data_IF_315311680075
#
_entry.id   IF_315311680075
#
_cell.length_a   1.000
_cell.length_b   1.000
_cell.length_c   1.000
_cell.angle_alpha   90.00
_cell.angle_beta   90.00
_cell.angle_gamma   90.00
#
_symmetry.space_group_name_H-M   'P 1'
#
loop_
_entity.id
_entity.type
_entity.pdbx_description
1 polymer ?
#
# COMPACT_ATOMS: atom_id res chain seq x y z
N UNK A 1 83.32 -12.76 35.81
CA UNK A 1 82.31 -12.40 37.58
C UNK A 1 81.19 -11.83 37.24
N UNK A 2 80.12 -12.01 37.60
CA UNK A 2 78.98 -11.76 38.48
C UNK A 2 77.81 -11.60 37.38
N UNK A 3 76.88 -12.60 36.28
CA UNK A 3 75.57 -12.99 37.26
C UNK A 3 74.66 -11.54 36.78
N UNK A 4 73.38 -11.51 35.92
CA UNK A 4 72.20 -10.82 36.02
C UNK A 4 71.43 -11.74 35.94
N UNK A 5 70.10 -11.85 36.72
CA UNK A 5 68.88 -12.50 36.77
C UNK A 5 68.07 -11.75 35.81
N UNK A 6 66.99 -13.08 35.24
CA UNK A 6 66.16 -12.81 34.27
C UNK A 6 64.80 -12.28 34.83
N UNK A 7 63.85 -11.32 34.50
CA UNK A 7 62.62 -10.91 34.25
C UNK A 7 61.67 -11.15 33.34
N UNK A 8 61.01 -12.19 33.63
CA UNK A 8 59.66 -12.53 32.74
C UNK A 8 59.09 -11.81 33.27
N UNK A 9 58.14 -11.16 31.92
CA UNK A 9 57.43 -10.06 31.79
C UNK A 9 55.95 -11.53 31.02
N UNK A 10 55.44 -11.49 32.09
CA UNK A 10 54.07 -11.91 31.26
C UNK A 10 53.26 -11.25 30.47
N UNK A 11 53.28 -11.62 29.26
CA UNK A 11 52.03 -10.85 28.09
C UNK A 11 50.82 -11.48 28.33
N UNK A 12 50.25 -10.37 29.29
CA UNK A 12 48.58 -10.81 29.25
C UNK A 12 47.94 -10.26 27.99
N UNK A 13 47.75 -11.04 26.94
CA UNK A 13 46.73 -10.67 25.39
C UNK A 13 45.34 -10.96 26.33
N UNK A 14 44.97 -9.71 26.38
CA UNK A 14 43.66 -9.24 26.73
C UNK A 14 42.62 -9.67 24.91
N UNK A 15 41.89 -10.36 25.75
CA UNK A 15 41.18 -11.06 24.40
C UNK A 15 40.07 -10.22 24.05
N UNK A 16 40.34 -8.94 24.19
CA UNK A 16 39.05 -7.66 23.73
C UNK A 16 38.12 -8.49 22.29
N UNK A 17 37.34 -9.27 22.50
CA UNK A 17 36.38 -9.52 22.03
C UNK A 17 35.62 -8.41 21.65
N UNK A 18 35.80 -7.89 20.13
CA UNK A 18 35.06 -6.80 19.71
C UNK A 18 33.92 -7.27 19.32
N UNK A 19 33.11 -7.38 20.09
CA UNK A 19 31.65 -7.91 20.11
C UNK A 19 30.87 -6.54 19.01
N UNK A 20 30.74 -7.48 17.89
CA UNK A 20 29.75 -6.41 17.07
C UNK A 20 28.50 -6.10 17.48
N UNK A 21 27.81 -5.38 16.96
CA UNK A 21 26.58 -4.69 18.02
C UNK A 21 25.60 -5.58 17.29
N UNK A 22 24.92 -6.03 17.90
CA UNK A 22 23.78 -6.66 17.75
C UNK A 22 22.51 -6.41 16.34
N UNK A 23 22.35 -6.81 15.76
CA UNK A 23 21.96 -6.60 14.27
C UNK A 23 20.40 -5.69 14.92
N UNK A 24 20.26 -4.43 14.25
CA UNK A 24 19.34 -3.55 14.71
C UNK A 24 17.88 -4.61 14.12
N UNK A 25 16.89 -4.88 14.93
CA UNK A 25 15.35 -5.55 14.50
C UNK A 25 14.97 -4.93 13.39
N UNK A 26 14.57 -5.33 12.29
CA UNK A 26 13.78 -4.58 11.30
C UNK A 26 12.83 -3.66 12.16
N UNK A 27 12.21 -2.49 11.66
CA UNK A 27 11.24 -1.61 11.47
C UNK A 27 9.89 -2.39 11.48
N UNK A 28 8.74 -2.23 12.64
CA UNK A 28 7.32 -2.55 13.06
C UNK A 28 6.72 -2.38 11.64
N UNK A 29 6.36 -3.29 10.88
CA UNK A 29 5.40 -2.93 9.74
C UNK A 29 4.16 -2.64 10.43
N UNK A 30 3.65 -0.81 9.86
CA UNK A 30 2.40 -0.21 10.02
C UNK A 30 1.79 -0.04 9.19
N UNK A 31 0.29 -0.29 9.22
CA UNK A 31 -0.74 -0.12 7.75
C UNK A 31 -1.88 0.74 8.69
N UNK A 32 -1.89 2.19 8.22
CA UNK A 32 -2.82 3.36 8.96
C UNK A 32 -3.94 3.00 7.55
N UNK A 33 -5.21 3.10 8.20
CA UNK A 33 -6.42 2.92 6.90
C UNK A 33 -7.17 4.13 7.60
N UNK A 34 -7.44 4.83 6.76
CA UNK A 34 -8.26 5.96 6.70
C UNK A 34 -9.02 6.14 5.55
N UNK A 35 -9.99 7.28 5.65
CA UNK A 35 -10.64 7.64 4.43
C UNK A 35 -12.33 7.88 4.80
N UNK A 36 -13.18 8.38 3.41
CA UNK A 36 -14.18 8.78 3.81
C UNK A 36 -15.50 7.78 4.23
N UNK A 37 -16.41 8.24 5.15
CA UNK A 37 -17.41 7.40 6.07
C UNK A 37 -18.08 6.57 5.30
N UNK A 38 -18.03 5.61 4.86
CA UNK A 38 -18.92 4.47 3.69
C UNK A 38 -18.23 3.95 2.78
N UNK A 39 -16.98 4.11 2.70
CA UNK A 39 -15.66 4.26 1.47
C UNK A 39 -15.07 2.48 1.88
N UNK A 40 -15.64 1.73 3.33
CA UNK A 40 -15.37 0.37 3.29
C UNK A 40 -14.25 0.22 4.61
N UNK A 41 -13.60 1.40 5.25
CA UNK A 41 -12.44 1.45 6.11
C UNK A 41 -12.42 0.20 6.83
N UNK A 42 -14.00 -0.41 8.02
CA UNK A 42 -13.66 -1.83 8.37
C UNK A 42 -13.79 -3.29 7.31
N UNK A 43 -14.10 -2.82 6.32
CA UNK A 43 -13.91 -3.82 5.42
C UNK A 43 -12.29 -4.14 5.65
N UNK A 44 -11.79 -2.86 4.99
CA UNK A 44 -10.16 -2.55 4.36
C UNK A 44 -9.41 -3.57 6.14
N UNK A 45 -9.69 -2.71 6.80
CA UNK A 45 -9.13 -3.59 8.23
C UNK A 45 -9.58 -4.91 8.91
N UNK A 46 -10.86 -5.65 8.40
CA UNK A 46 -10.97 -6.74 8.37
C UNK A 46 -10.08 -7.61 7.11
N UNK A 47 -9.95 -7.06 6.27
CA UNK A 47 -9.56 -7.98 5.33
C UNK A 47 -7.66 -7.93 5.61
N UNK A 48 -6.90 -6.82 6.37
CA UNK A 48 -6.16 -6.90 6.78
C UNK A 48 -5.95 -8.00 8.09
N UNK A 49 -6.62 -8.31 8.67
CA UNK A 49 -7.13 -9.39 10.02
C UNK A 49 -7.04 -10.32 9.64
N UNK A 50 -7.64 -10.99 8.67
CA UNK A 50 -7.79 -12.26 7.95
C UNK A 50 -5.96 -12.35 6.65
N UNK A 51 -5.43 -11.24 6.83
CA UNK A 51 -4.06 -11.60 6.26
C UNK A 51 -3.13 -12.00 7.18
N UNK A 52 -3.15 -11.79 8.55
CA UNK A 52 -2.54 -12.14 9.59
C UNK A 52 -2.05 -10.79 10.34
N UNK A 53 -2.41 -9.43 10.08
CA UNK A 53 -2.42 -8.32 10.97
C UNK A 53 -2.95 -8.37 12.11
N UNK A 54 -2.39 -7.38 12.82
CA UNK A 54 -3.03 -7.75 14.34
C UNK A 54 -3.90 -6.70 14.22
N UNK A 55 -5.26 -6.34 13.84
CA UNK A 55 -5.85 -5.20 13.25
C UNK A 55 -6.61 -4.62 14.58
N UNK A 56 -6.43 -3.47 14.71
CA UNK A 56 -7.64 -2.33 15.52
C UNK A 56 -8.42 -1.82 14.74
N UNK A 57 -9.59 -0.97 14.42
CA UNK A 57 -10.97 -0.64 13.79
C UNK A 57 -11.34 0.54 15.40
N UNK A 58 -10.91 2.22 14.88
CA UNK A 58 -11.56 3.42 15.65
C UNK A 58 -10.47 3.17 16.84
N UNK A 59 -9.55 3.03 16.54
CA UNK A 59 -8.32 3.43 17.53
C UNK A 59 -8.30 5.12 17.63
N UNK A 60 -8.18 5.43 19.16
CA UNK A 60 -8.29 6.56 19.94
C UNK A 60 -6.46 7.17 19.77
N UNK A 61 -6.20 8.02 18.78
CA UNK A 61 -5.18 8.72 18.37
C UNK A 61 -4.17 8.55 19.26
N UNK A 62 -4.46 8.84 20.30
CA UNK A 62 -3.30 9.03 21.73
C UNK A 62 -3.40 7.86 22.53
N UNK A 63 -3.42 6.51 21.84
CA UNK A 63 -3.19 4.92 22.44
C UNK A 63 -2.20 4.42 20.94
N UNK A 64 -1.67 5.29 20.10
CA UNK A 64 -1.36 4.52 19.04
C UNK A 64 0.19 4.18 19.72
N UNK A 65 1.32 5.29 20.24
CA UNK A 65 2.84 4.98 20.44
C UNK A 65 2.32 3.93 21.90
N UNK A 66 1.22 4.04 22.61
CA UNK A 66 1.54 3.11 23.84
C UNK A 66 1.36 1.52 23.25
N UNK A 67 0.68 1.44 22.19
CA UNK A 67 0.31 0.24 21.34
C UNK A 67 1.49 -0.07 20.82
N UNK A 68 2.49 0.52 19.89
CA UNK A 68 3.56 0.86 18.99
C UNK A 68 4.88 0.08 20.92
N UNK A 69 4.85 0.76 21.40
CA UNK A 69 5.70 0.84 22.50
C UNK A 69 5.35 -1.08 23.09
N UNK A 70 4.69 -1.75 22.93
CA UNK A 70 3.52 -2.89 23.23
C UNK A 70 4.23 -3.71 22.60
N UNK A 71 4.32 -3.09 20.98
CA UNK A 71 4.47 -4.14 19.87
C UNK A 71 5.93 -4.75 19.52
N UNK A 72 6.75 -4.05 19.99
CA UNK A 72 8.17 -3.84 20.33
C UNK A 72 8.77 -4.89 21.30
N UNK A 73 8.13 -5.06 22.33
CA UNK A 73 8.01 -6.06 23.52
C UNK A 73 8.29 -7.33 23.13
N UNK A 74 9.09 -8.37 23.75
CA UNK A 74 9.41 -9.98 23.30
C UNK A 74 7.62 -10.47 24.15
N UNK A 75 7.20 -11.44 23.37
CA UNK A 75 5.96 -11.88 24.19
C UNK A 75 5.68 -12.21 25.51
N UNK A 76 6.70 -12.77 26.11
CA UNK A 76 6.24 -12.56 27.43
C UNK A 76 5.69 -11.64 28.15
N UNK A 77 5.99 -10.77 27.61
CA UNK A 77 5.94 -9.14 28.05
C UNK A 77 4.33 -8.59 27.72
N UNK A 78 3.63 -9.16 26.86
CA UNK A 78 2.75 -8.92 26.10
C UNK A 78 1.67 -9.85 26.90
N UNK A 79 1.58 -10.64 27.70
CA UNK A 79 0.61 -11.52 27.81
C UNK A 79 0.85 -12.17 29.10
N UNK A 80 1.43 -11.71 30.73
CA UNK A 80 1.90 -12.20 31.53
C UNK A 80 1.26 -13.08 32.23
N UNK A 81 -0.38 -13.46 31.69
CA UNK A 81 -1.38 -14.74 31.96
C UNK A 81 -1.16 -15.94 31.23
N UNK A 82 -0.32 -15.89 30.66
CA UNK A 82 0.23 -17.43 29.82
C UNK A 82 1.51 -17.82 30.13
N UNK A 83 2.45 -17.48 31.54
CA UNK A 83 3.59 -17.50 31.95
C UNK A 83 3.15 -18.54 33.56
N UNK A 84 1.73 -18.26 33.70
CA UNK A 84 1.81 -19.23 35.03
C UNK A 84 0.95 -20.64 34.80
N UNK A 85 0.78 -20.92 33.73
CA UNK A 85 0.63 -22.78 33.58
C UNK A 85 1.73 -23.96 33.67
N UNK A 86 3.05 -23.75 33.18
CA UNK A 86 3.67 -24.44 32.72
C UNK A 86 4.38 -25.02 34.09
N UNK A 87 4.05 -26.37 35.17
CA UNK A 87 4.57 -26.67 36.39
C UNK A 87 6.13 -27.30 35.48
N UNK A 88 7.09 -27.58 36.68
CA UNK A 88 7.82 -28.46 36.31
C UNK A 88 7.78 -30.08 35.64
N UNK A 89 8.37 -30.42 34.52
CA UNK A 89 8.85 -31.85 34.81
C UNK A 89 10.58 -31.74 33.79
N UNK A 90 10.92 -31.90 35.07
CA UNK A 90 12.57 -32.94 34.17
C UNK A 90 12.60 -33.62 33.43
N UNK A 91 13.37 -33.36 32.50
CA UNK A 91 14.13 -34.07 31.33
C UNK A 91 14.72 -33.32 30.29
N UNK A 92 16.22 -33.75 30.81
CA UNK A 92 17.31 -33.51 29.89
C UNK A 92 17.53 -34.34 28.48
N UNK A 93 17.16 -33.29 27.50
CA UNK A 93 17.93 -34.10 26.44
C UNK A 93 18.26 -32.72 25.28
N UNK A 94 19.42 -32.37 25.74
CA UNK A 94 20.52 -31.14 24.73
C UNK A 94 19.91 -31.35 23.63
N UNK A 95 19.03 -30.67 22.73
CA UNK A 95 19.22 -30.19 21.31
C UNK A 95 18.60 -28.48 21.35
N UNK A 96 19.61 -27.73 20.88
CA UNK A 96 19.66 -26.16 21.28
C UNK A 96 18.54 -25.81 20.08
N UNK A 97 17.64 -25.42 20.38
CA UNK A 97 16.42 -24.98 20.01
C UNK A 97 16.99 -23.12 19.82
N UNK A 98 17.48 -22.85 18.54
CA UNK A 98 17.42 -21.74 18.20
C UNK A 98 16.46 -20.94 18.06
N UNK A 99 16.41 -19.85 19.43
CA UNK A 99 15.14 -19.29 20.07
C UNK A 99 14.66 -18.82 18.56
N UNK A 100 13.67 -19.02 17.82
CA UNK A 100 13.45 -17.86 16.61
C UNK A 100 12.46 -16.67 17.00
N UNK A 101 13.20 -15.29 16.76
CA UNK A 101 13.77 -14.27 16.79
C UNK A 101 11.91 -13.89 16.51
N UNK A 102 11.59 -13.08 17.80
CA UNK A 102 10.30 -12.83 17.87
C UNK A 102 9.50 -12.23 16.48
N UNK A 103 8.63 -13.05 16.14
CA UNK A 103 7.93 -12.59 14.64
C UNK A 103 6.59 -11.48 15.27
N UNK A 104 7.55 -9.90 14.54
CA UNK A 104 7.06 -8.72 14.20
C UNK A 104 5.36 -9.35 13.14
N UNK A 105 4.94 -9.01 13.98
CA UNK A 105 3.18 -9.32 13.81
C UNK A 105 2.72 -7.80 13.23
N UNK A 106 2.75 -7.38 11.64
CA UNK A 106 1.94 -6.25 11.34
C UNK A 106 0.95 -5.87 11.78
N UNK A 107 0.70 -4.70 12.34
CA UNK A 107 -0.19 -3.45 12.83
C UNK A 107 -0.91 -3.46 11.64
N UNK A 108 -2.58 -3.43 11.59
CA UNK A 108 -3.71 -2.49 10.65
C UNK A 108 -4.40 -1.79 12.12
N UNK A 109 -4.47 -0.26 11.63
CA UNK A 109 -4.73 0.73 12.77
C UNK A 109 -6.00 1.61 11.61
N UNK A 110 -7.32 1.16 12.07
CA UNK A 110 -8.59 1.97 11.52
C UNK A 110 -8.28 3.40 12.26
N UNK A 111 -8.58 4.70 11.78
CA UNK A 111 -8.88 5.74 12.15
C UNK A 111 -9.76 6.51 10.93
N UNK A 112 -10.87 6.86 11.57
CA UNK A 112 -12.34 7.69 10.76
C UNK A 112 -12.70 9.29 11.80
N UNK A 113 -13.50 10.14 10.96
CA UNK A 113 -13.88 10.98 11.70
C UNK A 113 -15.04 10.36 13.03
N UNK A 114 -15.13 9.27 13.32
CA UNK A 114 -15.74 8.67 14.31
C UNK A 114 -15.15 8.69 15.59
N UNK A 115 -13.58 8.45 15.24
CA UNK A 115 -12.33 8.03 16.29
C UNK A 115 -12.65 9.10 17.21
N UNK A 116 -12.27 9.06 18.63
CA UNK A 116 -12.51 10.09 19.63
C UNK A 116 -11.46 10.82 19.55
N UNK A 117 -11.94 12.16 19.29
CA UNK A 117 -10.97 13.18 19.39
C UNK A 117 -10.10 13.21 18.40
N UNK A 118 -11.11 12.71 17.16
CA UNK A 118 -10.67 12.99 15.47
C UNK A 118 -10.33 14.15 15.59
N UNK A 119 -9.33 14.80 14.77
CA UNK A 119 -9.30 15.84 14.26
C UNK A 119 -7.97 15.77 12.73
N UNK A 120 -8.38 16.29 11.59
CA UNK A 120 -7.56 15.63 10.00
C UNK A 120 -5.97 16.49 10.54
N UNK A 121 -5.89 17.40 11.76
CA UNK A 121 -4.29 18.44 12.06
C UNK A 121 -3.95 17.19 12.94
N UNK A 122 -4.84 16.67 13.57
CA UNK A 122 -4.24 15.09 15.19
C UNK A 122 -3.73 14.16 14.76
N UNK A 123 -4.45 13.45 13.13
CA UNK A 123 -3.92 12.38 12.47
C UNK A 123 -2.65 13.25 11.66
N UNK A 124 -2.48 14.18 10.52
CA UNK A 124 -1.44 14.12 9.96
C UNK A 124 -0.54 14.63 11.00
N UNK A 125 -0.41 15.14 12.26
CA UNK A 125 0.77 15.20 13.47
C UNK A 125 1.13 13.77 13.76
N UNK A 126 0.05 13.06 13.67
CA UNK A 126 0.36 11.77 14.19
C UNK A 126 1.44 10.74 13.21
N UNK A 127 1.33 11.42 11.89
CA UNK A 127 1.41 10.19 10.64
C UNK A 127 2.88 11.17 10.65
N UNK A 128 3.11 12.47 10.77
CA UNK A 128 4.58 12.76 10.83
C UNK A 128 4.93 12.34 12.20
N UNK A 129 4.92 11.94 12.72
CA UNK A 129 5.63 11.67 14.05
C UNK A 129 6.00 10.01 13.87
N UNK A 130 4.83 8.90 13.61
CA UNK A 130 5.59 8.00 13.29
C UNK A 130 6.17 7.53 12.13
N UNK A 131 6.62 8.28 10.80
CA UNK A 131 7.25 8.30 9.86
C UNK A 131 8.54 8.84 10.37
N UNK A 132 8.61 9.90 11.28
CA UNK A 132 10.18 10.11 11.93
C UNK A 132 10.74 8.90 12.74
N UNK A 133 10.06 7.74 13.36
CA UNK A 133 10.62 6.85 14.18
C UNK A 133 11.21 5.64 13.01
N UNK A 134 12.45 5.37 13.17
CA UNK A 134 13.18 4.45 12.72
C UNK A 134 12.91 3.16 13.17
N UNK A 135 12.22 2.66 14.16
CA UNK A 135 11.71 1.64 14.60
C UNK A 135 10.30 1.25 13.70
N UNK A 136 9.68 1.97 12.95
CA UNK A 136 8.55 1.95 12.64
C UNK A 136 8.47 1.70 10.91
N UNK A 137 7.86 1.01 10.42
CA UNK A 137 7.59 1.00 8.73
C UNK A 137 6.14 1.24 8.54
N UNK A 138 5.96 2.50 8.42
CA UNK A 138 4.53 3.10 8.53
C UNK A 138 3.75 3.03 6.72
N UNK A 139 2.70 2.34 6.58
CA UNK A 139 2.02 2.92 5.45
C UNK A 139 0.42 3.81 5.47
N UNK A 140 0.18 4.90 4.83
CA UNK A 140 -1.00 4.91 4.70
C UNK A 140 -2.25 5.05 4.07
N UNK A 141 -3.09 4.01 4.14
CA UNK A 141 -3.89 3.83 2.92
C UNK A 141 -4.94 4.69 3.22
N UNK A 142 -5.71 5.82 2.29
CA UNK A 142 -6.56 6.70 1.88
C UNK A 142 -7.82 5.53 1.05
N UNK A 143 -8.79 5.51 1.74
CA UNK A 143 -10.04 5.26 0.70
C UNK A 143 -10.90 5.92 0.83
N UNK A 144 -11.30 6.28 -0.59
CA UNK A 144 -12.02 7.51 -1.30
C UNK A 144 -12.75 6.58 -2.70
N UNK A 145 -14.44 7.30 -1.99
CA UNK A 145 -15.44 6.41 -2.86
C UNK A 145 -16.47 7.73 -3.60
N UNK A 146 -16.53 7.70 -4.97
CA UNK A 146 -17.51 8.65 -5.56
C UNK A 146 -18.82 8.84 -4.28
N UNK A 147 -18.86 10.31 -4.54
CA UNK A 147 -20.38 10.95 -4.14
C UNK A 147 -21.68 10.17 -4.17
N UNK A 148 -22.29 9.58 -5.48
CA UNK A 148 -23.04 8.76 -5.90
C UNK A 148 -23.20 7.62 -4.65
N UNK A 149 -22.28 6.61 -5.65
CA UNK A 149 -21.81 5.37 -4.46
C UNK A 149 -21.57 5.62 -3.11
N UNK A 150 -20.96 6.52 -2.15
CA UNK A 150 -21.42 6.79 -1.22
C UNK A 150 -22.77 6.79 -0.57
N UNK A 151 -23.97 7.79 -1.47
CA UNK A 151 -24.77 8.13 -1.06
C UNK A 151 -26.18 6.58 -1.07
N UNK A 152 -25.52 6.09 -1.91
CA UNK A 152 -26.41 4.34 -2.60
C UNK A 152 -26.12 3.12 -0.95
N UNK A 153 -25.00 3.51 -0.47
CA UNK A 153 -24.50 2.72 -0.02
C UNK A 153 -24.80 3.37 1.27
N UNK A 154 -24.99 4.69 1.98
CA UNK A 154 -25.57 4.88 3.22
C UNK A 154 -27.57 4.42 3.05
N UNK A 155 -28.05 5.16 2.23
CA UNK A 155 -29.29 4.67 1.78
C UNK A 155 -29.26 3.75 2.23
N UNK A 156 -28.62 2.14 1.49
CA UNK A 156 -28.77 0.87 1.86
C UNK A 156 -28.43 0.26 2.98
N UNK A 157 -27.76 0.98 3.86
CA UNK A 157 -26.97 0.91 5.65
C UNK A 157 -28.11 1.08 6.29
N UNK A 158 -28.90 2.05 5.96
CA UNK A 158 -29.73 3.46 6.70
C UNK A 158 -29.18 3.96 7.90
N UNK A 159 -28.09 4.07 7.80
CA UNK A 159 -26.74 4.83 8.64
C UNK A 159 -27.07 6.71 8.42
N UNK A 160 -26.72 7.28 9.25
CA UNK A 160 -27.02 8.81 9.37
C UNK A 160 -25.30 8.91 8.81
N UNK A 161 -24.77 9.85 7.99
CA UNK A 161 -23.58 10.50 8.05
C UNK A 161 -23.54 10.92 9.32
N UNK A 162 -22.26 10.69 9.71
CA UNK A 162 -21.24 11.61 10.87
C UNK A 162 -21.44 13.16 10.94
N UNK A 163 -20.86 13.68 10.02
CA UNK A 163 -20.77 15.01 9.57
C UNK A 163 -21.96 15.19 8.99
N UNK A 164 -22.91 14.83 8.80
CA UNK A 164 -24.79 15.33 7.94
C UNK A 164 -25.21 16.09 9.28
N UNK A 165 -25.37 15.83 10.60
CA UNK A 165 -26.32 16.72 11.24
C UNK A 165 -27.32 16.41 10.86
N UNK A 166 -28.50 17.92 10.75
CA UNK A 166 -29.80 17.29 10.42
C UNK A 166 -30.27 18.02 8.74
N UNK A 167 -28.78 18.26 8.13
CA UNK A 167 -28.47 18.38 6.95
C UNK A 167 -28.06 17.12 6.49
N UNK A 168 -28.49 16.46 4.91
CA UNK A 168 -28.52 15.58 3.61
C UNK A 168 -27.34 14.96 3.97
N UNK A 169 -27.02 13.48 3.44
CA UNK A 169 -25.88 12.60 3.34
C UNK A 169 -24.78 13.40 2.42
N UNK A 170 -25.63 14.17 1.58
CA UNK A 170 -24.53 15.00 0.71
C UNK A 170 -23.68 15.54 1.36
N UNK A 171 -24.00 16.80 1.96
CA UNK A 171 -24.03 17.86 3.09
C UNK A 171 -22.50 16.97 3.68
N UNK A 172 -23.08 16.22 4.35
CA UNK A 172 -21.99 15.76 5.57
C UNK A 172 -20.91 14.91 4.69
N UNK A 173 -20.98 14.33 3.88
CA UNK A 173 -20.07 13.75 2.25
C UNK A 173 -19.16 14.78 1.82
N UNK A 174 -19.83 16.31 1.69
CA UNK A 174 -19.12 17.22 0.95
C UNK A 174 -17.95 17.83 2.53
N UNK A 175 -18.76 17.81 3.35
CA UNK A 175 -17.95 18.29 4.84
C UNK A 175 -16.77 17.08 5.29
N UNK A 176 -16.63 16.09 4.82
CA UNK A 176 -15.80 15.17 5.73
C UNK A 176 -14.75 14.91 4.48
N UNK A 177 -14.99 15.14 3.11
CA UNK A 177 -13.95 15.17 2.24
C UNK A 177 -13.57 16.68 2.39
N UNK A 178 -13.90 17.36 2.34
CA UNK A 178 -12.93 18.66 2.34
C UNK A 178 -12.08 18.68 4.01
N UNK A 179 -12.84 17.68 5.17
CA UNK A 179 -12.15 17.64 6.34
C UNK A 179 -10.55 17.13 6.07
N UNK A 180 -11.27 16.11 5.42
CA UNK A 180 -9.95 14.52 4.87
C UNK A 180 -9.18 15.09 3.50
N UNK A 181 -9.12 15.96 3.00
CA UNK A 181 -8.60 16.46 1.79
C UNK A 181 -6.74 16.73 2.14
N UNK A 182 -6.57 17.16 3.29
CA UNK A 182 -5.17 17.38 3.96
C UNK A 182 -4.30 15.79 3.97
N UNK A 183 -5.36 15.09 4.53
CA UNK A 183 -5.29 13.64 4.89
C UNK A 183 -4.24 12.54 3.63
N UNK A 184 -5.71 12.73 2.87
CA UNK A 184 -5.40 12.25 0.99
C UNK A 184 -3.66 12.37 0.80
N UNK A 185 -4.34 13.75 0.61
CA UNK A 185 -2.90 14.50 -0.23
C UNK A 185 -1.25 13.39 0.62
N UNK A 186 -1.81 13.56 2.09
CA UNK A 186 -0.29 12.92 2.93
C UNK A 186 -0.34 11.61 2.75
N UNK A 187 -1.72 10.54 2.14
CA UNK A 187 -1.72 8.89 2.10
C UNK A 187 -0.34 9.20 1.52
N UNK A 188 0.16 7.63 1.72
CA UNK A 188 1.10 6.39 0.59
C UNK A 188 0.16 6.87 -0.32
N UNK A 189 -1.29 5.76 -0.33
CA UNK A 189 -2.21 5.37 -1.44
C UNK A 189 -3.05 6.19 -1.73
N UNK A 190 -4.00 5.89 -2.45
CA UNK A 190 -5.27 6.13 -2.72
C UNK A 190 -6.17 5.36 -3.42
N UNK A 191 -7.03 4.83 -2.37
CA UNK A 191 -8.34 2.93 -3.70
C UNK A 191 -9.27 3.74 -3.69
N UNK A 192 -9.45 4.28 -4.48
CA UNK A 192 -11.17 4.04 -5.17
C UNK A 192 -12.11 3.12 -4.91
N UNK A 193 -12.66 3.09 -3.92
CA UNK A 193 -13.52 1.73 -4.03
C UNK A 193 -14.96 2.01 -4.48
N UNK A 194 -15.19 3.05 -5.22
CA UNK A 194 -17.10 3.64 -5.91
C UNK A 194 -17.23 1.99 -6.48
N UNK A 195 -16.41 1.40 -7.41
CA UNK A 195 -16.89 0.59 -8.27
C UNK A 195 -16.34 -1.01 -7.68
N UNK A 196 -16.01 -0.82 -6.27
CA UNK A 196 -15.41 -2.20 -5.50
C UNK A 196 -16.38 -2.83 -4.83
N UNK A 197 -15.98 -4.31 -5.02
CA UNK A 197 -16.72 -4.96 -4.16
C UNK A 197 -15.86 -5.04 -2.95
N UNK A 198 -16.27 -5.97 -1.64
CA UNK A 198 -15.51 -6.24 -0.38
C UNK A 198 -14.31 -6.95 -1.22
N UNK A 199 -14.93 -8.15 -1.90
CA UNK A 199 -13.30 -9.13 -2.44
C UNK A 199 -12.62 -8.16 -2.94
N UNK A 200 -13.01 -7.69 -3.81
CA UNK A 200 -12.07 -7.16 -4.65
C UNK A 200 -11.31 -5.76 -3.80
N UNK A 201 -11.59 -4.91 -2.59
CA UNK A 201 -10.92 -4.40 -1.73
C UNK A 201 -10.05 -5.34 -0.73
N UNK A 202 -10.32 -6.06 -0.68
CA UNK A 202 -9.81 -7.55 0.07
C UNK A 202 -8.50 -7.87 -0.91
N UNK A 203 -8.88 -8.27 -2.28
CA UNK A 203 -7.67 -8.64 -3.12
C UNK A 203 -6.66 -7.80 -3.45
N UNK A 204 -7.05 -6.77 -3.34
CA UNK A 204 -6.49 -5.32 -4.00
C UNK A 204 -5.26 -5.16 -2.91
N UNK A 205 -6.02 -5.19 -1.56
CA UNK A 205 -5.05 -5.36 -0.22
C UNK A 205 -4.35 -6.40 -0.18
N UNK A 206 -4.17 -7.45 -0.62
CA UNK A 206 -3.72 -8.62 -0.42
C UNK A 206 -2.35 -8.13 -1.46
N UNK A 207 -2.67 -7.55 -2.80
CA UNK A 207 -1.64 -7.02 -3.61
C UNK A 207 -0.58 -5.95 -3.28
N UNK A 208 -0.46 -5.41 -1.83
CA UNK A 208 0.10 -4.75 -1.36
C UNK A 208 1.08 -5.38 -0.15
N UNK A 209 1.52 -6.25 0.26
CA UNK A 209 2.79 -6.83 0.55
C UNK A 209 2.86 -6.22 1.93
N UNK A 210 3.35 -6.70 3.17
CA UNK A 210 3.97 -5.93 4.25
C UNK A 210 4.05 -4.69 4.04
N UNK A 211 3.80 -3.64 4.81
CA UNK A 211 4.67 -1.85 4.92
C UNK A 211 6.15 -2.49 5.16
N UNK A 212 7.07 -1.89 4.55
CA UNK A 212 8.46 -1.67 4.28
C UNK A 212 8.90 -2.91 3.36
N UNK A 213 8.90 -3.84 3.32
CA UNK A 213 8.53 -5.09 2.42
C UNK A 213 8.47 -4.79 0.60
N UNK A 214 8.71 -5.35 0.13
CA UNK A 214 8.62 -5.21 -1.56
C UNK A 214 7.61 -5.95 -1.92
N UNK A 215 6.65 -5.18 -2.69
CA UNK A 215 5.71 -5.97 -3.51
C UNK A 215 5.99 -6.92 -4.54
N UNK A 216 6.26 -7.93 -4.53
CA UNK A 216 6.56 -8.56 -5.38
C UNK A 216 8.66 -8.93 -5.45
N UNK A 217 9.27 -8.94 -4.53
CA UNK A 217 10.24 -10.01 -4.34
C UNK A 217 11.47 -8.57 -4.85
N UNK A 218 11.18 -7.08 -4.25
CA UNK A 218 12.12 -6.62 -4.51
C UNK A 218 13.18 -5.94 -3.26
N UNK A 219 14.26 -5.29 -3.36
CA UNK A 219 14.83 -4.35 -1.88
C UNK A 219 13.78 -3.64 -1.39
N UNK A 220 13.96 -3.24 -0.23
CA UNK A 220 13.82 -2.39 1.22
C UNK A 220 13.56 -1.43 -0.17
N UNK A 221 12.20 -0.32 -0.04
CA UNK A 221 11.97 1.27 0.03
C UNK A 221 11.72 1.24 -1.30
N UNK A 222 11.10 0.05 -2.18
CA UNK A 222 10.79 0.55 -3.19
C UNK A 222 9.56 1.50 -3.53
N UNK A 223 9.43 2.16 -5.01
CA UNK A 223 7.98 2.78 -5.72
C UNK A 223 7.29 1.66 -6.02
N UNK A 224 6.03 1.70 -6.20
CA UNK A 224 5.03 0.95 -6.54
C UNK A 224 4.44 1.51 -7.74
N UNK A 225 4.73 0.35 -8.69
CA UNK A 225 4.27 1.28 -10.00
C UNK A 225 2.83 0.57 -10.40
N UNK A 226 1.42 1.51 -10.80
CA UNK A 226 0.51 1.15 -11.52
C UNK A 226 0.06 1.29 -12.10
N UNK A 227 -0.32 0.86 -13.29
CA UNK A 227 -0.96 1.72 -15.00
C UNK A 227 -2.12 0.72 -14.93
N UNK A 228 -3.42 1.61 -15.10
CA UNK A 228 -4.29 1.65 -15.28
C UNK A 228 -5.16 2.21 -16.67
N UNK A 229 -6.01 1.12 -16.97
CA UNK A 229 -6.84 1.21 -18.54
C UNK A 229 -8.11 1.86 -17.71
N UNK A 230 -9.42 2.91 -18.12
CA UNK A 230 -10.20 2.92 -17.83
C UNK A 230 -10.80 3.68 -19.09
N UNK A 231 -12.67 4.22 -18.96
CA UNK A 231 -13.48 4.73 -19.56
C UNK A 231 -13.71 6.17 -18.72
N UNK A 232 -13.62 7.08 -20.21
CA UNK A 232 -13.49 8.14 -19.83
C UNK A 232 -15.44 8.70 -19.09
N UNK A 233 -15.91 7.44 -19.75
CA UNK A 233 -17.80 7.47 -19.64
C UNK A 233 -17.94 7.32 -18.12
N UNK A 234 -17.18 6.43 -16.93
CA UNK A 234 -16.77 6.36 -15.79
C UNK A 234 -16.42 7.59 -15.08
N UNK A 235 -15.66 8.09 -15.56
CA UNK A 235 -14.77 9.13 -15.35
C UNK A 235 -13.28 8.64 -14.88
N UNK A 236 -12.20 9.35 -14.51
CA UNK A 236 -11.22 9.16 -14.50
C UNK A 236 -10.55 8.59 -12.91
N UNK A 237 -9.79 7.53 -13.03
CA UNK A 237 -9.94 6.63 -11.58
C UNK A 237 -8.95 7.86 -10.38
N UNK A 238 -9.58 8.18 -9.07
CA UNK A 238 -9.31 8.79 -7.75
C UNK A 238 -7.77 8.78 -8.02
N UNK A 239 -7.52 7.55 -7.74
CA UNK A 239 -5.81 7.36 -7.30
C UNK A 239 -4.64 7.86 -8.24
N UNK A 240 -5.26 8.04 -9.60
CA UNK A 240 -4.43 8.62 -10.88
C UNK A 240 -3.21 9.98 -11.01
N UNK A 241 -2.07 9.22 -10.30
CA UNK A 241 -0.97 10.84 -10.00
C UNK A 241 -1.30 11.34 -11.55
N UNK A 242 -1.40 10.31 -12.62
CA UNK A 242 -0.89 11.07 -14.13
C UNK A 242 -2.45 10.04 -15.04
N UNK A 243 -3.13 11.29 -15.47
CA UNK A 243 -4.30 10.80 -16.35
C UNK A 243 -3.42 10.90 -17.96
N UNK A 244 -3.65 9.86 -18.77
CA UNK A 244 -3.51 10.89 -20.34
C UNK A 244 -4.97 9.92 -21.72
N UNK A 245 -5.31 10.94 -22.09
CA UNK A 245 -6.38 10.52 -23.40
C UNK A 245 -5.63 9.67 -24.20
N UNK A 246 -6.08 8.44 -24.71
CA UNK A 246 -5.90 8.30 -25.90
C UNK A 246 -6.83 7.76 -26.86
N UNK A 247 -7.72 8.67 -27.21
CA UNK A 247 -8.85 8.45 -27.79
C UNK A 247 -8.56 9.13 -29.17
N UNK A 248 -7.69 9.69 -28.98
CA UNK A 248 -6.97 10.29 -30.38
C UNK A 248 -6.68 9.12 -31.37
N UNK A 249 -6.03 8.23 -31.10
CA UNK A 249 -5.57 7.16 -31.65
C UNK A 249 -6.60 6.10 -33.00
N UNK A 250 -6.20 5.50 -33.65
CA UNK A 250 -7.38 4.85 -34.26
C UNK A 250 -8.03 3.67 -33.59
N UNK A 251 -9.73 4.09 -33.52
CA UNK A 251 -11.13 3.09 -33.04
C UNK A 251 -11.26 2.11 -33.41
N UNK A 252 -10.63 0.88 -32.47
CA UNK A 252 -10.80 -0.53 -33.11
C UNK A 252 -12.15 -1.03 -33.40
N UNK A 253 -13.11 -0.13 -32.57
CA UNK A 253 -14.57 -0.16 -32.28
C UNK A 253 -15.40 -0.11 -33.75
N UNK A 254 -14.61 0.37 -35.05
CA UNK A 254 -15.59 1.10 -35.72
C UNK A 254 -14.75 -0.36 -36.68
N UNK A 255 -14.24 -1.11 -36.55
CA UNK A 255 -14.14 -2.89 -37.07
C UNK A 255 -14.88 -3.69 -36.32
N UNK A 256 -16.11 -4.39 -37.17
CA UNK A 256 -17.16 -5.07 -37.02
C UNK A 256 -15.71 -6.75 -36.03
N UNK A 257 -14.72 -6.75 -36.77
CA UNK A 257 -13.91 -7.88 -36.27
C UNK A 257 -13.33 -7.96 -35.17
N UNK A 258 -13.15 -6.28 -35.34
CA UNK A 258 -12.00 -5.91 -33.50
C UNK A 258 -13.10 -5.64 -32.29
N UNK A 259 -14.37 -5.36 -32.45
CA UNK A 259 -15.48 -4.83 -31.79
C UNK A 259 -15.71 -5.81 -30.61
N UNK A 260 -15.40 -7.25 -30.97
CA UNK A 260 -15.68 -8.21 -29.48
C UNK A 260 -14.37 -8.40 -28.70
N UNK A 261 -13.58 -8.25 -29.33
CA UNK A 261 -12.17 -8.42 -28.74
C UNK A 261 -11.96 -7.05 -27.19
N UNK A 262 -10.68 -7.40 -27.17
CA UNK A 262 -10.26 -6.15 -26.35
C UNK A 262 -9.06 -5.80 -26.54
N UNK A 263 -8.09 -4.70 -25.68
CA UNK A 263 -6.66 -4.12 -26.23
C UNK A 263 -5.65 -5.60 -25.71
N UNK A 264 -5.85 -6.42 -25.18
CA UNK A 264 -4.69 -7.72 -24.84
C UNK A 264 -4.91 -8.54 -26.02
N UNK A 265 -5.86 -8.38 -26.85
CA UNK A 265 -5.83 -9.40 -28.40
C UNK A 265 -4.91 -8.73 -28.90
N UNK A 266 -4.01 -9.67 -30.03
CA UNK A 266 -2.80 -8.92 -30.40
C UNK A 266 -3.76 -8.42 -32.19
N UNK A 267 -4.55 -8.64 -32.76
CA UNK A 267 -5.58 -7.96 -33.36
C UNK A 267 -5.51 -6.47 -33.16
N UNK A 268 -6.05 -6.12 -31.75
CA UNK A 268 -6.49 -5.13 -31.56
C UNK A 268 -5.30 -4.04 -31.03
N UNK A 269 -4.42 -4.73 -30.74
CA UNK A 269 -3.37 -3.94 -30.39
C UNK A 269 -2.14 -3.88 -31.46
N UNK A 270 -1.99 -4.27 -32.44
CA UNK A 270 -1.68 -4.26 -33.88
C UNK A 270 -2.41 -3.05 -34.78
N UNK A 271 -4.23 -3.14 -34.44
CA UNK A 271 -4.31 -2.11 -34.97
C UNK A 271 -4.72 -0.48 -34.52
N UNK A 272 -4.06 -0.32 -33.08
CA UNK A 272 -3.96 0.65 -32.55
C UNK A 272 -2.70 0.80 -32.75
N UNK A 273 -1.57 0.05 -32.36
CA UNK A 273 0.32 0.42 -32.97
C UNK A 273 -0.03 0.49 -34.31
N UNK A 274 -0.51 0.46 -35.19
CA UNK A 274 -0.38 1.06 -36.61
C UNK A 274 -1.09 2.74 -36.74
N UNK A 275 -1.58 3.61 -35.62
CA UNK A 275 -1.92 4.34 -35.60
C UNK A 275 -0.17 5.56 -35.62
N UNK A 276 -0.15 6.19 -36.92
CA UNK A 276 0.70 7.03 -37.38
C UNK A 276 1.24 7.56 -35.24
N UNK A 277 0.37 8.26 -34.71
CA UNK A 277 0.77 8.89 -33.81
C UNK A 277 0.72 7.89 -32.79
N UNK A 278 0.93 6.41 -32.64
CA UNK A 278 0.88 5.61 -31.64
C UNK A 278 2.10 5.75 -30.92
N UNK A 279 3.66 5.47 -31.94
CA UNK A 279 4.86 5.07 -31.59
C UNK A 279 5.46 6.06 -30.89
N UNK A 280 4.98 7.72 -31.46
CA UNK A 280 5.85 9.16 -30.79
C UNK A 280 4.76 9.20 -29.51
N UNK A 281 3.31 8.59 -29.48
CA UNK A 281 2.36 9.04 -28.04
C UNK A 281 3.30 8.20 -27.04
N UNK A 282 3.58 7.34 -27.55
CA UNK A 282 4.43 5.92 -26.51
C UNK A 282 5.84 6.13 -25.95
N UNK A 283 6.90 6.68 -26.96
CA UNK A 283 7.76 6.93 -26.51
C UNK A 283 7.54 7.93 -25.99
N UNK A 284 7.00 9.31 -26.00
CA UNK A 284 6.50 10.35 -25.06
C UNK A 284 6.47 9.76 -23.51
N UNK A 285 5.18 9.31 -23.56
CA UNK A 285 4.55 8.36 -22.03
C UNK A 285 5.93 7.78 -21.46
N UNK A 286 6.35 6.93 -22.20
CA UNK A 286 7.29 6.13 -21.45
C UNK A 286 8.48 7.03 -20.87
N UNK A 287 8.96 7.52 -21.91
CA UNK A 287 10.34 8.70 -21.77
C UNK A 287 9.86 9.64 -20.37
N UNK A 288 8.75 10.41 -19.81
CA UNK A 288 8.49 10.77 -19.25
C UNK A 288 7.71 10.21 -17.88
N UNK A 289 7.48 9.26 -17.86
CA UNK A 289 7.20 7.89 -16.88
C UNK A 289 8.82 7.34 -16.47
N UNK A 290 9.85 7.00 -17.26
CA UNK A 290 11.30 6.71 -16.76
C UNK A 290 11.70 8.20 -15.95
N UNK A 291 11.73 9.39 -16.14
CA UNK A 291 11.98 10.43 -15.67
C UNK A 291 11.74 10.63 -14.43
N UNK A 292 10.17 10.85 -14.31
CA UNK A 292 9.62 10.68 -13.27
C UNK A 292 9.92 9.55 -12.06
N UNK A 293 9.64 8.66 -12.29
CA UNK A 293 9.80 7.40 -11.53
C UNK A 293 10.98 7.05 -10.25
N UNK A 294 12.38 8.14 -10.96
CA UNK A 294 13.49 7.86 -9.94
C UNK A 294 13.77 9.21 -9.10
N UNK A 295 12.35 10.42 -9.43
CA UNK A 295 12.22 11.46 -8.35
C UNK A 295 11.59 10.94 -7.40
N UNK A 296 10.24 10.50 -7.58
CA UNK A 296 9.10 9.78 -7.15
C UNK A 296 9.96 8.94 -5.94
N UNK A 297 10.51 7.95 -6.21
CA UNK A 297 11.45 7.63 -5.08
C UNK A 297 12.44 8.26 -4.67
N UNK A 298 12.98 8.59 -5.07
CA UNK A 298 14.15 9.80 -4.02
C UNK A 298 13.38 11.08 -2.90
N UNK A 299 11.86 11.30 -3.26
CA UNK A 299 11.04 11.92 -2.53
C UNK A 299 10.68 11.05 -1.56
N UNK A 300 10.37 10.04 -1.90
CA UNK A 300 9.93 9.01 -0.26
C UNK A 300 8.40 8.51 -0.97
N UNK A 301 8.30 8.84 -2.17
CA UNK A 301 6.36 8.44 -2.89
C UNK A 301 6.52 6.90 -3.14
N UNK A 302 5.77 6.64 -2.61
CA UNK A 302 5.79 4.70 -1.77
C UNK A 302 5.01 4.31 -3.24
N UNK A 303 4.04 4.76 -3.78
CA UNK A 303 2.96 4.83 -5.08
C UNK A 303 3.03 5.61 -6.32
N UNK A 304 2.95 4.98 -7.22
CA UNK A 304 2.66 5.97 -8.09
C UNK A 304 1.47 5.40 -9.33
N UNK A 305 0.65 6.03 -9.56
CA UNK A 305 -0.56 5.22 -10.58
C UNK A 305 -0.47 5.85 -11.64
N UNK A 306 -0.33 5.56 -13.05
CA UNK A 306 -0.77 6.18 -14.71
C UNK A 306 -1.89 5.44 -14.88
N UNK A 307 -2.95 6.61 -15.43
CA UNK A 307 -3.80 6.05 -15.82
C UNK A 307 -4.17 6.55 -17.23
N UNK A 308 -4.66 5.68 -17.94
CA UNK A 308 -4.48 5.56 -19.39
C UNK A 308 -6.14 5.63 -20.10
N UNK A 309 -6.61 6.62 -20.59
CA UNK A 309 -8.10 6.60 -21.05
C UNK A 309 -8.66 6.42 -22.01
N UNK A 310 -9.57 5.76 -22.53
CA UNK A 310 -10.20 5.81 -24.53
C UNK A 310 -11.84 6.02 -23.73
N UNK A 311 -12.65 6.16 -24.77
CA UNK A 311 -14.12 6.44 -25.08
C UNK A 311 -14.80 5.13 -23.89
N UNK A 312 -14.40 3.77 -24.01
CA UNK A 312 -14.80 2.68 -23.54
C UNK A 312 -13.95 1.71 -22.50
N UNK A 313 -12.90 2.28 -22.09
CA UNK A 313 -11.90 1.37 -21.81
C UNK A 313 -11.24 -0.27 -21.92
N UNK A 314 -11.62 -0.36 -23.24
CA UNK A 314 -11.35 -1.63 -23.39
C UNK A 314 -10.53 -2.06 -24.78
N UNK A 315 -10.33 -0.53 -25.61
CA UNK A 315 -9.57 -1.28 -26.72
C UNK A 315 -7.92 -0.56 -26.63
N UNK A 316 -8.22 0.86 -26.77
CA UNK A 316 -6.73 1.65 -27.28
C UNK A 316 -5.86 2.00 -25.85
N UNK A 317 -7.18 2.13 -24.69
CA UNK A 317 -5.94 2.57 -23.35
C UNK A 317 -5.39 1.01 -22.86
N UNK A 318 -5.99 0.14 -23.33
CA UNK A 318 -5.80 -1.73 -22.76
C UNK A 318 -4.66 -1.48 -23.52
N UNK A 319 -4.50 -1.44 -25.03
CA UNK A 319 -2.97 -1.94 -25.20
C UNK A 319 -2.19 -0.53 -25.28
N UNK A 320 -2.26 0.34 -24.82
CA UNK A 320 -1.48 1.10 -24.48
C UNK A 320 -0.97 0.84 -23.16
N UNK A 321 -1.89 0.76 -21.96
CA UNK A 321 -1.23 0.50 -20.55
C UNK A 321 -0.12 -0.84 -20.65
N UNK A 322 -1.08 -1.65 -21.68
CA UNK A 322 0.11 -3.29 -21.99
C UNK A 322 1.21 -2.97 -22.35
N UNK A 323 1.49 -2.03 -23.81
CA UNK A 323 2.36 -1.77 -24.01
C UNK A 323 3.44 -1.02 -22.80
N UNK A 324 3.16 0.19 -22.40
CA UNK A 324 3.43 1.00 -21.01
C UNK A 324 4.19 0.29 -20.53
N UNK A 325 3.42 -1.25 -19.58
CA UNK A 325 3.86 -2.42 -18.72
C UNK A 325 5.12 -2.82 -19.04
N UNK A 326 5.05 -3.26 -20.41
CA UNK A 326 5.97 -3.74 -20.96
C UNK A 326 7.41 -3.23 -21.37
N UNK A 327 7.57 -1.95 -21.78
CA UNK A 327 8.53 -0.60 -21.96
C UNK A 327 9.20 -0.87 -20.40
N UNK A 328 8.38 -0.47 -19.66
CA UNK A 328 8.63 -0.22 -18.01
C UNK A 328 9.54 -1.30 -17.75
N UNK A 329 9.41 -2.27 -17.85
CA UNK A 329 9.58 -3.76 -17.56
C UNK A 329 11.22 -3.51 -18.30
N UNK A 330 11.17 -3.46 -19.54
CA UNK A 330 12.53 -3.65 -20.52
C UNK A 330 13.65 -2.33 -19.75
N UNK A 331 13.04 -1.58 -19.09
CA UNK A 331 14.05 -0.46 -18.54
C UNK A 331 14.42 -0.89 -17.04
N UNK A 332 13.33 -2.07 -16.89
CA UNK A 332 14.01 -2.42 -14.78
C UNK A 332 13.43 -2.07 -14.06
N UNK A 333 11.58 -1.23 -14.59
CA UNK A 333 11.01 -1.40 -13.62
C UNK A 333 9.58 -2.39 -13.54
N UNK A 334 8.97 -2.91 -12.32
CA UNK A 334 7.95 -3.91 -12.42
C UNK A 334 6.73 -3.14 -12.25
N UNK A 335 5.81 -2.94 -13.19
CA UNK A 335 4.10 -2.32 -12.99
C UNK A 335 3.09 -3.13 -12.95
N UNK A 336 2.46 -3.30 -11.69
CA UNK A 336 0.90 -3.97 -12.33
C UNK A 336 0.08 -3.21 -13.22
N UNK A 337 -0.06 -3.82 -13.81
CA UNK A 337 -1.82 -3.63 -14.78
C UNK A 337 -3.20 -3.91 -14.12
N UNK A 338 -3.84 -3.12 -14.61
CA UNK A 338 -5.21 -3.03 -14.10
C UNK A 338 -6.14 -2.75 -15.23
N UNK A 339 -7.21 -3.02 -15.59
CA UNK A 339 -8.40 -2.91 -16.49
C UNK A 339 -9.33 -2.71 -15.60
N UNK A 340 -9.83 -1.83 -15.39
CA UNK A 340 -10.85 -1.09 -14.49
C UNK A 340 -12.62 -1.39 -15.58
N UNK A 341 -12.74 -1.74 -16.69
CA UNK A 341 -13.36 -2.37 -17.69
C UNK A 341 -13.45 -3.64 -18.38
N UNK A 342 -12.73 -4.44 -17.71
CA UNK A 342 -12.37 -5.63 -17.93
C UNK A 342 -12.50 -6.41 -17.10
N UNK A 343 -12.78 -8.00 -17.09
CA UNK A 343 -12.99 -8.53 -16.08
C UNK A 343 -11.78 -9.63 -16.14
N UNK A 344 -10.90 -9.88 -14.94
CA UNK A 344 -9.44 -11.05 -15.08
C UNK A 344 -10.19 -11.91 -15.81
N UNK A 345 -8.81 -12.47 -16.97
CA UNK A 345 -8.52 -13.60 -17.25
C UNK A 345 -7.99 -14.75 -16.80
N UNK A 346 -8.87 -15.48 -16.37
CA UNK A 346 -8.28 -16.26 -15.63
C UNK A 346 -7.14 -17.02 -16.67
N UNK A 347 -5.78 -17.03 -16.12
CA UNK A 347 -4.64 -17.75 -16.32
C UNK A 347 -4.75 -19.23 -16.07
N UNK A 348 -5.00 -19.24 -16.95
CA UNK A 348 -5.13 -20.94 -17.36
C UNK A 348 -3.62 -21.87 -17.43
#
# INVERSE_FOLDING_TARGET
MTAAEGGDFGRETGDERDSAPAPTPPPAPVTLVTGLSGAGNSTAIRALEDMGHEAIDNLPLTFIERLLAQAGAPEAARNPAAGAGAGAQDGADGTGAEAAAPEIRPLALGVDVRTRGFTAEALLARIDALRARPDVALRVIFLDCAEPALIDRFKATRRRHPLAGDAGVEVGIGRERSLLWPVRERADMVIDTSDLTPHDLKARLAGLGAPGGAPGGGAAGGLVISIQSFSFKRGAPREADTVLDCRFLANPHWNPGLRPLDGRDAPVADHVAGDPLYAPFMEGVTGLTLMLLPAYRREGKAYYCMALGCSGGRHRSVAAAEDLSRRLAAAGWTATVRHRELAERETG
#
